data_IF_813223491091
#
_entry.id   IF_813223491091
#
_cell.length_a   1.000
_cell.length_b   1.000
_cell.length_c   1.000
_cell.angle_alpha   90.00
_cell.angle_beta   90.00
_cell.angle_gamma   90.00
#
_symmetry.space_group_name_H-M   'P 1'
#
loop_
_entity.id
_entity.type
_entity.pdbx_description
1 polymer ?
#
# COMPACT_ATOMS: atom_id res chain seq x y z
N UNK A 1 27.56 -21.90 -23.51
CA UNK A 1 27.58 -22.71 -24.17
C UNK A 1 27.13 -21.90 -25.67
N UNK A 2 27.36 -22.45 -26.50
CA UNK A 2 27.22 -21.79 -28.06
C UNK A 2 26.28 -22.42 -28.41
N UNK A 3 24.96 -22.11 -29.25
CA UNK A 3 23.69 -22.36 -30.07
C UNK A 3 24.35 -23.62 -30.55
N UNK A 4 25.36 -23.66 -31.36
CA UNK A 4 25.90 -24.36 -32.38
C UNK A 4 26.23 -26.17 -31.37
N UNK A 5 26.65 -26.21 -30.01
CA UNK A 5 26.82 -26.81 -29.49
C UNK A 5 26.08 -27.95 -28.39
N UNK A 6 24.47 -27.42 -29.02
CA UNK A 6 23.60 -28.08 -28.74
C UNK A 6 23.39 -29.70 -29.74
N UNK A 7 22.99 -30.76 -29.39
CA UNK A 7 23.18 -31.62 -30.40
C UNK A 7 21.14 -31.79 -30.80
N UNK A 8 21.17 -32.19 -31.75
CA UNK A 8 19.99 -32.31 -32.86
C UNK A 8 18.85 -31.87 -31.82
N UNK A 9 18.33 -32.90 -31.01
CA UNK A 9 17.07 -32.71 -30.80
C UNK A 9 16.66 -31.77 -29.62
N UNK A 10 17.96 -31.54 -28.65
CA UNK A 10 18.23 -30.10 -27.94
C UNK A 10 17.85 -29.14 -28.63
N UNK A 11 18.47 -28.80 -29.69
CA UNK A 11 18.44 -27.60 -30.40
C UNK A 11 16.96 -27.34 -31.34
N UNK A 12 16.49 -28.42 -31.88
CA UNK A 12 15.02 -28.43 -31.76
C UNK A 12 13.45 -27.91 -31.17
N UNK A 13 14.11 -28.90 -29.99
CA UNK A 13 13.12 -28.84 -28.47
C UNK A 13 13.43 -26.87 -27.97
N UNK A 14 14.71 -26.34 -28.10
CA UNK A 14 14.94 -25.00 -27.64
C UNK A 14 14.51 -23.99 -29.20
N UNK A 15 14.73 -24.45 -30.08
CA UNK A 15 13.97 -23.49 -31.19
C UNK A 15 12.38 -23.32 -30.93
N UNK A 16 11.64 -24.74 -30.95
CA UNK A 16 10.04 -24.93 -30.77
C UNK A 16 9.45 -23.87 -28.80
N UNK A 17 10.50 -23.44 -28.58
CA UNK A 17 10.32 -23.19 -26.69
C UNK A 17 9.84 -21.69 -27.44
N UNK A 18 11.32 -21.21 -28.07
CA UNK A 18 11.79 -19.61 -28.35
C UNK A 18 10.05 -19.33 -29.36
N UNK A 19 9.99 -20.16 -30.38
CA UNK A 19 8.83 -20.05 -31.51
C UNK A 19 7.57 -19.98 -30.56
N UNK A 20 7.05 -20.77 -29.95
CA UNK A 20 6.25 -20.82 -29.07
C UNK A 20 5.94 -19.78 -27.95
N UNK A 21 7.28 -19.48 -27.36
CA UNK A 21 6.94 -17.90 -26.57
C UNK A 21 6.97 -17.20 -27.52
N UNK A 22 7.54 -16.79 -28.58
CA UNK A 22 7.01 -15.24 -29.69
C UNK A 22 5.59 -15.01 -29.74
N UNK A 23 4.90 -16.19 -29.66
CA UNK A 23 3.69 -16.69 -30.58
C UNK A 23 2.56 -16.17 -29.22
N UNK A 24 3.15 -16.77 -28.10
CA UNK A 24 2.61 -16.89 -26.95
C UNK A 24 3.12 -17.41 -25.51
N UNK A 25 3.82 -16.61 -25.28
CA UNK A 25 4.59 -17.06 -23.63
C UNK A 25 3.90 -17.95 -22.75
N UNK A 26 2.47 -17.45 -22.70
CA UNK A 26 1.66 -17.96 -21.72
C UNK A 26 0.76 -19.39 -22.14
N UNK A 27 1.10 -19.30 -23.19
CA UNK A 27 0.10 -20.62 -24.01
C UNK A 27 0.57 -22.16 -23.35
N UNK A 28 -0.09 -22.82 -22.90
CA UNK A 28 0.10 -24.26 -22.40
C UNK A 28 1.74 -25.23 -23.03
N UNK A 29 1.46 -25.14 -24.76
CA UNK A 29 2.44 -25.33 -25.34
C UNK A 29 3.94 -24.98 -25.31
N UNK A 30 3.91 -23.64 -24.90
CA UNK A 30 5.24 -22.80 -24.18
C UNK A 30 5.37 -23.84 -23.05
N UNK A 31 4.22 -23.85 -22.16
CA UNK A 31 4.76 -24.07 -20.81
C UNK A 31 5.21 -25.81 -20.80
N UNK A 32 4.53 -26.46 -21.79
CA UNK A 32 5.42 -27.52 -22.04
C UNK A 32 6.52 -27.87 -21.98
N UNK A 33 6.93 -27.66 -22.86
CA UNK A 33 8.41 -27.42 -23.62
C UNK A 33 8.97 -26.81 -22.98
N UNK A 34 9.00 -25.71 -22.41
CA UNK A 34 9.65 -24.71 -21.21
C UNK A 34 10.12 -25.85 -20.25
N UNK A 35 8.99 -26.52 -19.16
CA UNK A 35 9.16 -27.30 -18.52
C UNK A 35 9.97 -28.44 -18.57
N UNK A 36 9.98 -28.98 -19.81
CA UNK A 36 10.91 -30.53 -20.31
C UNK A 36 12.36 -29.79 -20.28
N UNK A 37 12.41 -28.79 -21.22
CA UNK A 37 13.95 -28.18 -21.38
C UNK A 37 14.61 -27.72 -20.01
N UNK A 38 13.45 -27.21 -18.75
CA UNK A 38 13.51 -26.75 -17.37
C UNK A 38 14.44 -28.40 -16.40
N UNK A 39 14.46 -29.54 -16.68
CA UNK A 39 14.93 -30.54 -15.99
C UNK A 39 16.17 -30.43 -16.47
N UNK A 40 16.54 -30.45 -18.06
CA UNK A 40 17.67 -30.40 -18.21
C UNK A 40 19.22 -29.59 -17.25
N UNK A 41 20.03 -30.15 -17.55
CA UNK A 41 21.22 -29.62 -17.06
C UNK A 41 22.45 -29.11 -18.00
N UNK A 42 22.10 -29.33 -18.77
CA UNK A 42 23.06 -28.72 -20.15
C UNK A 42 23.22 -27.20 -20.08
N UNK A 43 22.16 -26.78 -20.27
CA UNK A 43 22.64 -24.89 -19.94
C UNK A 43 21.28 -24.88 -19.01
N UNK A 44 21.02 -23.81 -18.99
CA UNK A 44 19.75 -22.53 -18.24
C UNK A 44 18.51 -23.11 -18.97
N UNK A 45 18.40 -23.02 -20.10
CA UNK A 45 17.15 -22.59 -20.81
C UNK A 45 16.25 -21.92 -20.19
N UNK A 46 15.84 -21.22 -19.73
CA UNK A 46 15.33 -19.71 -18.92
C UNK A 46 14.50 -19.06 -20.65
N UNK A 47 13.43 -18.95 -20.45
CA UNK A 47 13.02 -17.82 -21.52
C UNK A 47 13.57 -16.57 -20.80
N UNK A 48 14.68 -15.54 -21.71
CA UNK A 48 15.21 -14.93 -21.80
C UNK A 48 14.12 -13.45 -22.86
N UNK A 49 13.44 -12.31 -21.76
CA UNK A 49 13.39 -11.41 -22.91
C UNK A 49 13.82 -10.33 -23.29
N UNK A 50 14.13 -9.70 -24.67
CA UNK A 50 14.75 -8.82 -24.68
C UNK A 50 14.63 -8.86 -26.00
N UNK A 51 14.34 -6.83 -26.23
CA UNK A 51 13.33 -6.29 -27.36
C UNK A 51 12.39 -6.78 -27.82
N UNK A 52 11.52 -7.54 -27.03
CA UNK A 52 10.53 -7.66 -27.45
C UNK A 52 10.53 -9.47 -27.81
N UNK A 53 11.35 -10.31 -28.28
CA UNK A 53 11.72 -11.09 -28.59
C UNK A 53 12.38 -11.90 -27.54
N UNK A 54 11.27 -13.15 -27.45
CA UNK A 54 11.71 -14.57 -26.24
C UNK A 54 12.96 -15.31 -27.22
N UNK A 55 14.06 -15.62 -25.98
CA UNK A 55 15.12 -16.13 -26.57
C UNK A 55 15.63 -17.44 -25.02
N UNK A 56 16.06 -18.35 -25.76
CA UNK A 56 16.18 -19.39 -24.33
C UNK A 56 17.71 -19.18 -23.82
N UNK A 57 17.96 -18.92 -22.44
CA UNK A 57 18.67 -18.48 -22.36
C UNK A 57 20.24 -19.89 -21.95
N UNK A 58 20.96 -20.04 -22.91
CA UNK A 58 22.75 -21.04 -23.29
C UNK A 58 23.19 -20.77 -21.88
N UNK A 59 23.69 -20.00 -20.75
CA UNK A 59 24.09 -19.90 -19.82
C UNK A 59 24.86 -21.05 -19.37
N UNK A 60 25.64 -21.86 -18.53
CA UNK A 60 25.75 -22.76 -18.03
C UNK A 60 24.97 -22.93 -16.56
N UNK A 61 24.61 -23.58 -16.50
CA UNK A 61 23.82 -24.07 -15.06
C UNK A 61 24.90 -23.56 -13.60
N UNK A 62 24.01 -23.33 -12.19
CA UNK A 62 24.99 -23.46 -11.05
C UNK A 62 25.32 -24.67 -10.67
N UNK A 63 26.42 -24.93 -9.95
CA UNK A 63 26.88 -26.13 -9.38
C UNK A 63 25.24 -26.71 -8.68
N UNK A 64 24.67 -28.22 -9.11
CA UNK A 64 23.99 -28.85 -8.49
C UNK A 64 22.49 -28.04 -8.73
N UNK A 65 22.38 -27.35 -9.58
CA UNK A 65 20.69 -26.96 -10.36
C UNK A 65 20.66 -26.85 -11.44
N UNK A 66 19.71 -26.78 -12.09
CA UNK A 66 19.08 -26.92 -13.56
C UNK A 66 18.57 -25.37 -14.10
N UNK A 67 19.31 -24.17 -13.34
CA UNK A 67 19.11 -22.89 -13.79
C UNK A 67 20.81 -22.31 -13.39
N UNK A 68 20.76 -20.99 -14.61
CA UNK A 68 22.01 -20.45 -14.32
C UNK A 68 21.82 -19.39 -13.23
N UNK A 69 22.62 -18.78 -12.28
CA UNK A 69 22.61 -17.83 -10.95
C UNK A 69 21.47 -16.55 -11.68
N UNK A 70 21.57 -15.75 -12.97
CA UNK A 70 20.72 -15.44 -13.33
C UNK A 70 19.08 -15.35 -13.74
N UNK A 71 18.91 -16.90 -13.14
CA UNK A 71 17.46 -17.35 -14.02
C UNK A 71 17.13 -18.07 -12.86
N UNK A 72 17.13 -18.39 -11.50
CA UNK A 72 16.85 -18.48 -10.31
C UNK A 72 17.95 -20.09 -9.75
N UNK A 73 18.82 -19.97 -10.33
CA UNK A 73 19.63 -20.47 -9.41
C UNK A 73 20.32 -19.74 -8.34
N UNK A 74 19.40 -18.91 -7.24
CA UNK A 74 19.58 -18.64 -6.25
C UNK A 74 21.23 -19.05 -5.47
N UNK A 75 22.35 -18.59 -5.48
CA UNK A 75 23.33 -18.99 -5.15
C UNK A 75 23.92 -19.41 -3.41
N UNK A 76 22.54 -18.57 -2.87
CA UNK A 76 22.25 -18.45 -1.86
C UNK A 76 21.29 -18.77 -0.88
N UNK A 77 21.16 -20.50 -1.58
CA UNK A 77 20.69 -21.64 -0.50
C UNK A 77 21.21 -21.91 0.14
N UNK A 78 23.02 -21.83 0.27
CA UNK A 78 23.33 -22.37 1.68
C UNK A 78 23.97 -21.09 2.59
N UNK A 79 23.16 -20.16 2.83
CA UNK A 79 23.53 -19.01 3.67
C UNK A 79 22.83 -18.66 4.64
N UNK A 80 23.58 -18.51 5.80
CA UNK A 80 23.02 -19.07 7.15
C UNK A 80 21.97 -18.52 7.83
N UNK A 81 21.71 -18.64 8.43
CA UNK A 81 19.89 -17.86 9.05
C UNK A 81 20.87 -16.10 9.38
N UNK A 82 22.01 -16.25 9.67
CA UNK A 82 22.19 -15.19 10.49
C UNK A 82 22.87 -14.14 9.30
N UNK A 83 23.48 -14.73 8.41
CA UNK A 83 23.89 -13.89 7.19
C UNK A 83 22.92 -13.40 6.47
N UNK A 84 21.63 -14.53 6.25
CA UNK A 84 20.16 -14.14 5.33
C UNK A 84 19.84 -12.31 6.40
N UNK A 85 19.73 -12.83 7.56
CA UNK A 85 20.02 -11.82 8.95
C UNK A 85 20.28 -10.63 8.26
N UNK A 86 21.40 -10.27 8.51
CA UNK A 86 22.55 -9.04 8.30
C UNK A 86 22.48 -8.51 6.53
N UNK A 87 21.88 -9.75 5.61
CA UNK A 87 21.41 -9.09 4.39
C UNK A 87 20.21 -8.28 4.64
N UNK A 88 19.24 -8.90 5.54
CA UNK A 88 17.90 -8.49 5.31
C UNK A 88 18.30 -7.05 6.54
N UNK A 89 18.93 -6.88 7.56
CA UNK A 89 19.29 -5.59 7.81
C UNK A 89 19.65 -4.36 7.10
N UNK A 90 20.51 -4.97 6.26
CA UNK A 90 21.31 -3.86 5.30
C UNK A 90 20.18 -3.31 3.83
N UNK A 91 18.60 -3.94 4.13
CA UNK A 91 17.94 -4.30 2.50
C UNK A 91 17.22 -3.01 3.22
N UNK A 92 17.36 -1.63 3.20
CA UNK A 92 16.71 -0.68 3.29
C UNK A 92 16.72 -0.46 5.30
N UNK A 93 16.34 0.51 6.00
CA UNK A 93 16.12 0.93 7.07
C UNK A 93 14.89 0.09 7.78
N UNK A 94 13.89 -0.36 7.10
CA UNK A 94 12.91 -0.32 6.75
C UNK A 94 12.86 -2.28 7.64
N UNK A 95 13.69 -2.61 6.98
CA UNK A 95 13.91 -4.43 7.46
C UNK A 95 14.08 -4.63 9.12
N UNK A 96 14.10 -3.82 9.84
CA UNK A 96 14.00 -3.94 11.40
C UNK A 96 12.76 -3.19 11.70
N UNK A 97 11.78 -2.94 10.68
CA UNK A 97 10.03 -2.43 11.32
C UNK A 97 9.66 -3.77 11.22
N UNK A 98 9.74 -4.12 12.61
CA UNK A 98 9.06 -5.75 12.98
C UNK A 98 7.26 -5.22 13.36
N UNK A 99 6.88 -5.35 12.02
CA UNK A 99 5.33 -5.23 11.49
C UNK A 99 4.20 -6.27 12.28
N UNK A 100 4.14 -6.54 13.12
CA UNK A 100 2.90 -7.00 13.74
C UNK A 100 2.25 -6.06 15.16
N UNK A 101 1.26 -7.18 15.64
CA UNK A 101 0.12 -6.94 16.55
C UNK A 101 1.37 -7.80 18.10
N UNK A 102 2.37 -8.53 18.00
CA UNK A 102 4.12 -9.29 18.46
C UNK A 102 5.11 -8.88 18.69
N UNK A 103 5.34 -7.30 18.35
CA UNK A 103 6.49 -6.81 18.55
C UNK A 103 6.72 -6.87 20.26
N UNK A 104 7.50 -7.74 20.76
CA UNK A 104 7.72 -7.43 22.08
C UNK A 104 8.31 -6.18 22.34
N UNK A 105 9.38 -5.48 21.74
CA UNK A 105 9.78 -4.33 22.01
C UNK A 105 9.44 -2.92 21.50
N UNK A 106 8.50 -3.27 20.49
CA UNK A 106 8.11 -1.78 19.86
C UNK A 106 6.28 -2.17 19.68
N UNK A 107 5.61 -1.67 20.94
CA UNK A 107 4.59 -2.01 21.11
C UNK A 107 4.06 -0.49 20.62
N UNK A 108 2.87 -0.38 19.59
CA UNK A 108 2.96 1.34 18.93
C UNK A 108 2.72 2.44 19.98
N UNK A 109 2.11 1.80 20.87
CA UNK A 109 1.63 2.83 22.30
C UNK A 109 3.04 3.28 23.03
N UNK A 110 3.92 2.05 23.27
CA UNK A 110 4.98 2.45 24.73
C UNK A 110 6.10 4.32 23.13
N UNK A 111 5.81 3.68 21.76
CA UNK A 111 5.86 4.55 20.62
C UNK A 111 5.76 5.85 20.83
N UNK A 112 5.05 5.95 21.00
CA UNK A 112 3.83 7.30 21.11
C UNK A 112 4.29 8.80 22.05
N UNK A 113 4.39 9.52 20.93
CA UNK A 113 5.10 11.24 21.78
C UNK A 113 4.21 11.55 22.70
N UNK A 114 4.24 12.51 23.24
CA UNK A 114 3.04 13.15 24.12
C UNK A 114 2.69 13.59 23.16
N UNK A 115 3.08 14.52 21.86
CA UNK A 115 2.12 15.20 20.69
C UNK A 115 0.75 14.38 20.33
N UNK A 116 1.62 13.63 20.13
CA UNK A 116 0.36 12.63 19.76
C UNK A 116 -0.27 11.61 20.40
N UNK A 117 -0.24 11.63 21.24
CA UNK A 117 -1.28 11.62 22.57
C UNK A 117 -2.31 12.25 22.70
N UNK A 118 -1.86 13.28 22.69
CA UNK A 118 -2.86 14.76 22.55
C UNK A 118 -3.45 14.85 21.31
N UNK A 119 -3.20 14.55 20.09
CA UNK A 119 -3.27 14.55 18.49
C UNK A 119 -5.01 13.42 18.75
N UNK A 120 -4.35 12.32 18.83
CA UNK A 120 -5.28 11.28 19.11
C UNK A 120 -6.27 11.27 20.06
N UNK A 121 -6.23 12.09 21.25
CA UNK A 121 -7.24 12.33 22.34
C UNK A 121 -8.37 13.42 21.40
N UNK A 122 -7.68 14.84 20.68
CA UNK A 122 -8.10 15.83 20.33
C UNK A 122 -9.02 15.61 19.23
N UNK A 123 -8.78 13.85 18.59
CA UNK A 123 -9.84 13.41 17.35
C UNK A 123 -10.52 12.51 17.67
N UNK A 124 -10.26 11.51 19.03
CA UNK A 124 -11.09 10.85 19.47
C UNK A 124 -12.60 12.25 20.21
N UNK A 125 -11.95 13.12 21.13
CA UNK A 125 -13.43 13.84 20.99
C UNK A 125 -14.18 14.71 20.38
N UNK A 126 -13.07 15.07 19.22
CA UNK A 126 -13.89 15.77 17.67
C UNK A 126 -14.68 14.50 16.89
N UNK A 127 -14.63 13.43 16.97
CA UNK A 127 -15.16 12.41 16.55
C UNK A 127 -16.72 11.96 17.60
N UNK A 128 -16.47 12.06 18.77
CA UNK A 128 -17.14 11.43 19.83
C UNK A 128 -18.25 12.84 19.90
N UNK A 129 -18.00 14.49 19.46
CA UNK A 129 -18.63 15.42 19.77
C UNK A 129 -19.60 15.48 18.69
N UNK A 130 -19.13 14.75 17.75
CA UNK A 130 -19.82 14.96 16.30
C UNK A 130 -20.78 14.37 15.67
N UNK A 131 -20.30 12.32 15.82
CA UNK A 131 -20.83 11.27 15.59
C UNK A 131 -21.24 10.32 17.02
N UNK A 132 -22.42 9.84 17.30
CA UNK A 132 -22.59 8.68 17.75
C UNK A 132 -21.93 7.77 17.79
N UNK A 133 -20.90 7.48 18.83
CA UNK A 133 -20.31 6.36 18.13
C UNK A 133 -21.17 5.25 19.32
N UNK A 134 -20.80 3.76 19.03
CA UNK A 134 -21.58 2.61 19.29
C UNK A 134 -19.90 2.38 20.32
N UNK A 135 -20.89 2.22 21.61
CA UNK A 135 -20.08 1.30 22.51
C UNK A 135 -19.27 -0.15 22.25
N UNK A 136 -18.03 -0.55 21.87
CA UNK A 136 -17.52 -1.84 21.97
C UNK A 136 -17.15 -1.88 20.55
N UNK A 137 -17.81 -2.64 19.86
CA UNK A 137 -17.21 -2.63 18.05
C UNK A 137 -16.81 -1.01 17.74
N UNK A 138 -17.51 0.22 18.09
CA UNK A 138 -17.31 1.59 17.78
C UNK A 138 -16.14 1.82 18.16
N UNK A 139 -15.88 1.57 19.02
CA UNK A 139 -14.48 2.39 20.27
C UNK A 139 -13.15 1.33 19.14
N UNK A 140 -13.46 0.49 19.45
CA UNK A 140 -12.51 -0.42 18.48
C UNK A 140 -12.13 0.13 17.21
N UNK A 141 -12.72 0.33 16.29
CA UNK A 141 -12.57 1.02 14.89
C UNK A 141 -12.59 2.52 15.22
N UNK A 142 -12.53 3.68 16.00
CA UNK A 142 -12.12 4.78 16.21
C UNK A 142 -10.56 4.08 16.29
N UNK A 143 -10.49 3.56 17.36
CA UNK A 143 -8.83 3.43 18.11
C UNK A 143 -7.93 2.89 16.91
N UNK A 144 -8.54 2.17 16.32
CA UNK A 144 -7.68 1.53 14.93
C UNK A 144 -7.64 2.61 13.80
N UNK A 145 -8.56 4.20 13.45
CA UNK A 145 -8.44 4.58 12.94
C UNK A 145 -7.17 6.37 13.34
N UNK A 146 -7.52 5.95 14.28
CA UNK A 146 -6.66 6.97 15.30
C UNK A 146 -4.88 6.85 14.83
N UNK A 147 -4.97 5.86 15.38
CA UNK A 147 -3.19 4.76 15.24
C UNK A 147 -3.22 4.88 13.89
N UNK A 148 -3.97 4.78 13.02
CA UNK A 148 -3.59 5.12 11.06
C UNK A 148 -3.29 6.23 11.00
N UNK A 149 -3.88 7.40 11.78
CA UNK A 149 -3.67 8.97 11.41
C UNK A 149 -2.19 8.93 12.00
N UNK A 150 -1.99 8.52 12.73
CA UNK A 150 -0.71 9.03 13.93
C UNK A 150 0.55 8.26 12.56
N UNK A 151 0.43 6.81 12.43
CA UNK A 151 1.22 6.27 11.49
C UNK A 151 1.74 7.34 10.10
N UNK A 152 0.35 7.66 9.59
CA UNK A 152 0.49 8.10 8.22
C UNK A 152 1.11 9.92 8.79
N UNK A 153 1.22 10.68 10.06
CA UNK A 153 1.77 11.67 10.00
C UNK A 153 3.37 11.38 10.11
N UNK A 154 3.30 10.05 10.69
CA UNK A 154 4.99 10.18 10.89
C UNK A 154 5.32 9.31 9.22
N UNK A 155 4.65 9.06 8.19
CA UNK A 155 5.28 8.58 7.29
C UNK A 155 5.31 10.07 6.48
N UNK A 156 4.05 11.22 6.72
CA UNK A 156 4.49 12.65 6.05
C UNK A 156 5.66 13.81 6.74
N UNK A 157 6.42 13.34 8.17
CA UNK A 157 7.22 14.10 8.22
C UNK A 157 8.52 13.22 8.09
N UNK A 158 8.59 11.95 7.83
CA UNK A 158 10.50 11.60 7.30
C UNK A 158 10.22 11.50 6.15
N UNK A 159 9.30 12.72 5.29
CA UNK A 159 9.10 13.04 3.72
C UNK A 159 9.11 11.52 2.83
N UNK A 160 8.40 10.40 3.54
CA UNK A 160 8.27 9.34 2.19
C UNK A 160 7.07 9.96 1.64
N UNK A 161 6.29 10.62 1.45
CA UNK A 161 5.30 11.47 0.99
C UNK A 161 5.35 13.02 0.60
N UNK A 162 4.79 12.71 -0.49
CA UNK A 162 5.26 14.31 -1.17
C UNK A 162 4.16 15.42 -0.34
N UNK A 163 4.42 16.33 0.18
CA UNK A 163 3.66 17.06 0.66
C UNK A 163 2.96 17.63 -0.41
N UNK A 164 0.97 17.51 0.55
CA UNK A 164 0.04 18.04 -0.98
C UNK A 164 -0.32 17.32 -2.09
N UNK A 165 0.13 15.90 -1.72
CA UNK A 165 -0.66 14.55 -2.73
C UNK A 165 -1.86 14.54 -1.99
N UNK A 166 -2.86 13.44 -2.63
CA UNK A 166 -4.24 12.95 -2.15
C UNK A 166 -4.25 11.88 -1.17
N UNK A 167 -2.54 11.48 -0.79
CA UNK A 167 -2.19 10.60 0.54
C UNK A 167 -2.46 11.37 1.58
N UNK A 168 -2.17 12.51 1.79
CA UNK A 168 -2.19 13.76 3.08
C UNK A 168 -3.84 13.86 3.50
N UNK A 169 -4.41 13.72 2.94
CA UNK A 169 -6.08 13.35 3.19
C UNK A 169 -6.53 12.34 3.79
N UNK A 170 -6.05 11.17 3.47
CA UNK A 170 -6.13 9.59 3.90
C UNK A 170 -6.61 9.45 4.94
N UNK A 171 -6.12 9.44 5.94
CA UNK A 171 -6.84 8.86 7.30
C UNK A 171 -8.13 10.31 7.46
N UNK A 172 -8.25 11.58 6.86
CA UNK A 172 -9.24 11.25 7.38
C UNK A 172 -10.82 11.55 6.19
N UNK A 173 -10.12 10.71 5.21
CA UNK A 173 -11.20 9.91 4.31
C UNK A 173 -11.34 8.61 4.66
N UNK A 174 -10.22 7.91 5.40
CA UNK A 174 -11.02 6.99 5.99
C UNK A 174 -11.90 6.59 7.30
N UNK A 175 -11.42 7.68 7.87
CA UNK A 175 -12.39 8.41 9.15
C UNK A 175 -13.89 8.60 8.12
N UNK A 176 -14.06 9.59 7.16
CA UNK A 176 -15.33 9.58 6.97
C UNK A 176 -15.93 8.36 6.21
N UNK A 177 -15.22 7.57 6.16
CA UNK A 177 -16.25 6.47 5.12
C UNK A 177 -16.06 5.51 6.59
N UNK A 178 -14.97 5.13 7.42
CA UNK A 178 -15.64 3.97 8.34
C UNK A 178 -16.86 4.96 9.35
N UNK A 179 -17.42 6.01 9.39
CA UNK A 179 -18.46 7.07 10.20
C UNK A 179 -19.51 6.74 9.26
N UNK A 180 -19.45 6.67 8.02
CA UNK A 180 -20.49 6.06 7.23
C UNK A 180 -21.32 4.76 7.03
N UNK A 181 -19.88 3.93 7.12
CA UNK A 181 -20.01 2.43 6.66
C UNK A 181 -20.53 1.89 8.15
N UNK A 182 -20.30 2.61 9.01
CA UNK A 182 -21.09 1.79 10.59
C UNK A 182 -22.21 2.72 11.21
N UNK A 183 -22.58 3.42 9.98
CA UNK A 183 -23.91 4.08 10.39
C UNK A 183 -23.99 4.99 11.32
N UNK A 184 -22.71 5.82 11.93
CA UNK A 184 -22.55 6.61 12.83
C UNK A 184 -23.69 8.24 12.99
N UNK A 185 -24.80 8.25 13.22
CA UNK A 185 -25.44 9.34 13.37
C UNK A 185 -24.50 10.57 13.28
N UNK A 186 -24.55 11.58 12.87
CA UNK A 186 -24.50 13.00 13.19
C UNK A 186 -25.14 13.53 14.23
N UNK A 187 -24.40 14.01 15.68
CA UNK A 187 -25.20 14.01 16.56
C UNK A 187 -26.04 15.26 15.87
N UNK A 188 -27.44 15.88 16.54
CA UNK A 188 -27.67 16.82 16.13
C UNK A 188 -27.27 18.17 16.53
N UNK A 189 -25.96 18.65 16.27
CA UNK A 189 -25.95 20.00 16.67
C UNK A 189 -26.66 20.50 17.10
N UNK A 190 -27.36 21.45 17.84
CA UNK A 190 -28.28 22.53 18.25
C UNK A 190 -28.04 23.54 17.23
N UNK A 191 -28.34 23.36 15.95
CA UNK A 191 -27.98 24.43 15.18
C UNK A 191 -29.11 25.26 15.12
N UNK A 192 -29.95 25.53 16.24
CA UNK A 192 -30.54 26.76 16.31
C UNK A 192 -30.33 27.70 16.52
N UNK A 193 -28.75 27.72 16.64
CA UNK A 193 -28.61 29.32 16.43
C UNK A 193 -27.55 30.39 15.64
N UNK A 194 -27.27 29.43 14.22
CA UNK A 194 -27.30 30.23 13.41
C UNK A 194 -28.46 30.48 11.97
N UNK A 195 -29.58 29.58 12.17
CA UNK A 195 -30.20 29.98 11.43
C UNK A 195 -31.54 30.91 12.02
N UNK A 196 -31.40 31.01 13.66
CA UNK A 196 -32.16 32.14 14.00
C UNK A 196 -31.45 33.54 14.02
N UNK A 197 -30.09 33.31 13.88
CA UNK A 197 -29.49 34.65 13.95
C UNK A 197 -29.47 35.15 12.38
N UNK A 198 -29.73 34.61 11.83
CA UNK A 198 -29.54 34.88 9.90
C UNK A 198 -31.01 35.31 9.80
N UNK A 199 -32.27 34.37 10.50
CA UNK A 199 -33.97 35.29 10.22
C UNK A 199 -34.00 36.32 11.27
N UNK A 200 -33.15 36.51 12.79
CA UNK A 200 -33.66 37.83 13.46
C UNK A 200 -32.56 38.89 12.74
N UNK A 201 -31.79 38.84 12.11
CA UNK A 201 -31.06 39.92 11.29
C UNK A 201 -31.55 40.21 9.81
N UNK A 202 -32.43 39.12 9.83
CA UNK A 202 -33.19 39.90 8.02
C UNK A 202 -34.97 40.48 8.81
N UNK A 203 -35.55 40.01 9.57
CA UNK A 203 -36.54 40.30 10.57
C UNK A 203 -36.16 41.79 11.00
N UNK A 204 -35.13 41.97 11.55
CA UNK A 204 -34.66 43.34 12.17
C UNK A 204 -34.14 44.40 10.55
N UNK A 205 -33.86 43.63 9.80
CA UNK A 205 -33.78 44.38 8.49
C UNK A 205 -35.01 44.86 7.79
N UNK A 206 -35.68 44.04 7.48
CA UNK A 206 -37.26 43.89 6.82
C UNK A 206 -38.22 45.44 7.72
N UNK A 207 -37.85 45.36 10.10
CA UNK A 207 -38.45 46.16 10.34
C UNK A 207 -37.74 47.35 10.36
N UNK A 208 -36.40 47.56 10.11
CA UNK A 208 -35.37 49.25 9.57
C UNK A 208 -36.15 49.95 8.35
N UNK A 209 -36.45 48.97 7.52
CA UNK A 209 -36.81 49.17 5.99
C UNK A 209 -38.54 49.39 6.24
N UNK A 210 -38.98 49.27 6.91
CA UNK A 210 -40.41 49.73 7.15
C UNK A 210 -40.56 51.02 7.65
N UNK A 211 -39.32 51.85 8.64
CA UNK A 211 -39.57 52.37 9.04
C UNK A 211 -38.27 53.83 8.30
N UNK A 212 -38.04 54.44 7.12
CA UNK A 212 -37.62 55.22 6.61
C UNK A 212 -38.99 55.79 5.49
N UNK A 213 -40.10 55.88 6.02
CA UNK A 213 -41.59 57.09 5.32
C UNK A 213 -40.32 58.23 5.59
N UNK A 214 -40.30 58.89 4.10
CA UNK A 214 -39.87 60.10 3.67
C UNK A 214 -40.72 61.32 4.63
N UNK A 215 -39.31 62.14 4.64
CA UNK A 215 -40.27 63.53 5.19
C UNK A 215 -40.85 64.07 3.99
N UNK A 216 -42.32 64.12 3.62
CA UNK A 216 -42.92 65.07 2.91
C UNK A 216 -42.81 66.34 2.99
N UNK A 217 -42.58 67.17 2.25
CA UNK A 217 -42.02 68.64 2.26
C UNK A 217 -42.24 69.67 3.11
#
# INVERSE_FOLDING_TARGET
MRRNELKGELELKVKEMEVEANRDRHSPETKKVWRELGKRTEACFALNQKDGVYSACLRPVAKGKTRCTLHGANVNDNVSEETKLKKMQNLRPDAGMIHGLYAEESTFVQSLTDAEIEFMAWLDDSVRQSYEVEQGLGDLVLEGLLHDAVIHFRLLNSGRFEKGSRHTAKPLQDLMKACKDMGWTKKEQNNQSQSSQVLDRWLKRLDSDSNEEKPLN
#
